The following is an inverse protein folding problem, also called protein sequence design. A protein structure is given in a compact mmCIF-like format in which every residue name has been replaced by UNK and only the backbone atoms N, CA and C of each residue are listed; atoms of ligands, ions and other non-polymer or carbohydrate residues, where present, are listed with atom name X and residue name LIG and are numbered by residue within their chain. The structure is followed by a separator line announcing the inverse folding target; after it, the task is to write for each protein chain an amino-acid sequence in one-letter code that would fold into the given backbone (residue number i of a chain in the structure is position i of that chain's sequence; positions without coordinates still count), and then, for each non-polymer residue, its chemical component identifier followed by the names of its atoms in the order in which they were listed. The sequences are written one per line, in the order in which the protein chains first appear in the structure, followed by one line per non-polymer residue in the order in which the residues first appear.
data_IF_625769467410
#
_entry.id   IF_625769467410
#
_cell.length_a   1.000
_cell.length_b   1.000
_cell.length_c   1.000
_cell.angle_alpha   90.00
_cell.angle_beta   90.00
_cell.angle_gamma   90.00
#
_symmetry.space_group_name_H-M   'P 1'
#
loop_
_entity.id
_entity.type
_entity.pdbx_description
1 polymer ?
#
# COMPACT_ATOMS: atom_id res chain seq x y z
N UNK A 1 10.28 9.72 -0.80
CA UNK A 1 10.43 8.98 -1.53
C UNK A 1 9.40 7.63 -1.77
N UNK A 2 8.50 7.80 -1.27
CA UNK A 2 7.54 6.20 -1.08
C UNK A 2 7.37 5.74 -2.19
N UNK A 3 7.48 4.59 -3.30
CA UNK A 3 6.95 3.85 -4.54
C UNK A 3 8.12 5.07 -5.85
N UNK A 4 9.15 4.41 -6.38
CA UNK A 4 9.21 5.36 -7.39
C UNK A 4 8.51 5.66 -8.39
N UNK A 5 7.16 5.86 -8.17
CA UNK A 5 5.93 6.71 -8.97
C UNK A 5 6.48 8.20 -8.79
N UNK A 6 6.83 8.94 -9.38
CA UNK A 6 6.92 10.14 -9.99
C UNK A 6 5.94 10.49 -10.84
N UNK A 7 5.63 12.25 -11.10
CA UNK A 7 4.77 12.50 -11.62
C UNK A 7 4.46 11.75 -12.98
N UNK A 8 5.77 12.19 -13.59
CA UNK A 8 6.36 11.80 -15.23
C UNK A 8 5.70 10.16 -15.72
N UNK A 9 6.36 9.17 -13.98
CA UNK A 9 5.81 7.87 -14.38
C UNK A 9 4.60 7.04 -14.58
N UNK A 10 3.69 7.97 -13.63
CA UNK A 10 2.30 7.91 -13.33
C UNK A 10 1.76 8.64 -15.17
N UNK A 11 1.92 9.39 -15.63
CA UNK A 11 1.97 10.18 -16.86
C UNK A 11 2.35 8.76 -18.05
N UNK A 12 3.52 8.57 -17.99
CA UNK A 12 4.03 7.15 -18.51
C UNK A 12 2.49 5.99 -18.49
N UNK A 13 2.55 5.72 -17.30
CA UNK A 13 1.53 4.31 -17.11
C UNK A 13 0.19 4.84 -17.97
N UNK A 14 -0.32 5.67 -17.54
CA UNK A 14 -1.41 6.67 -18.01
C UNK A 14 -1.64 6.56 -19.92
N UNK A 15 -0.56 6.85 -20.14
CA UNK A 15 -0.19 6.68 -22.13
C UNK A 15 -0.32 5.57 -22.59
N UNK A 16 0.46 4.37 -21.93
CA UNK A 16 0.39 2.99 -22.00
C UNK A 16 -0.74 2.49 -22.18
N UNK A 17 -1.50 2.25 -20.68
CA UNK A 17 -2.63 2.45 -20.56
C UNK A 17 -3.46 2.80 -21.52
N UNK A 18 -4.03 3.72 -21.77
CA UNK A 18 -4.89 4.70 -22.88
C UNK A 18 -4.75 3.93 -24.68
N UNK A 19 -3.32 3.33 -24.73
CA UNK A 19 -2.89 2.81 -26.12
C UNK A 19 -2.92 1.22 -25.80
N UNK A 20 -3.13 0.93 -24.86
CA UNK A 20 -3.55 -0.78 -24.81
C UNK A 20 -5.36 -0.97 -25.04
N UNK A 21 -5.67 0.20 -23.94
CA UNK A 21 -7.23 -0.22 -23.99
C UNK A 21 -7.68 0.84 -25.05
N UNK A 22 -7.18 1.29 -26.29
CA UNK A 22 -7.48 2.29 -26.89
C UNK A 22 -7.78 3.98 -26.37
N UNK A 23 -7.34 5.20 -26.78
CA UNK A 23 -7.76 6.49 -26.77
C UNK A 23 -9.08 6.66 -27.16
N UNK A 24 -9.81 6.37 -27.59
CA UNK A 24 -11.33 6.13 -28.07
C UNK A 24 -12.56 5.67 -26.99
N UNK A 25 -11.87 4.56 -26.26
CA UNK A 25 -12.66 4.11 -25.28
C UNK A 25 -12.44 4.86 -23.67
N UNK A 26 -11.21 5.10 -23.49
CA UNK A 26 -10.64 5.92 -22.32
C UNK A 26 -11.69 7.09 -22.05
N UNK A 27 -12.62 8.04 -22.73
CA UNK A 27 -13.44 9.22 -22.21
C UNK A 27 -14.67 8.36 -21.80
N UNK A 28 -15.42 6.78 -22.62
CA UNK A 28 -16.23 6.33 -21.69
C UNK A 28 -15.99 5.69 -20.41
N UNK A 29 -14.96 5.09 -20.32
CA UNK A 29 -14.39 4.29 -19.15
C UNK A 29 -14.17 5.85 -18.01
N UNK A 30 -13.83 6.86 -18.24
CA UNK A 30 -13.48 8.29 -17.19
C UNK A 30 -15.08 8.42 -16.87
N UNK A 31 -16.24 8.70 -17.51
CA UNK A 31 -17.57 9.33 -17.81
C UNK A 31 -17.82 8.24 -16.45
N UNK A 32 -18.12 6.74 -16.89
CA UNK A 32 -18.72 5.69 -15.84
C UNK A 32 -17.90 5.28 -14.40
N UNK A 33 -16.48 5.95 -14.54
CA UNK A 33 -15.88 6.05 -12.87
C UNK A 33 -16.70 7.56 -12.44
N UNK A 34 -16.38 8.72 -13.19
CA UNK A 34 -16.80 9.60 -12.60
C UNK A 34 -18.65 9.28 -12.35
N UNK A 35 -19.53 9.00 -12.93
CA UNK A 35 -20.87 8.50 -12.46
C UNK A 35 -20.43 7.76 -11.26
N UNK A 36 -19.96 6.93 -11.45
CA UNK A 36 -19.86 5.93 -9.85
C UNK A 36 -19.18 6.66 -9.01
N UNK A 37 -18.71 7.60 -9.21
CA UNK A 37 -17.76 7.57 -7.94
C UNK A 37 -18.91 8.84 -7.01
N UNK A 38 -20.19 9.83 -8.03
CA UNK A 38 -20.96 10.11 -7.40
C UNK A 38 -21.97 9.66 -6.67
N UNK A 39 -22.33 8.34 -7.56
CA UNK A 39 -23.37 7.40 -6.88
C UNK A 39 -22.66 6.71 -5.86
N UNK A 40 -21.57 6.54 -5.45
CA UNK A 40 -21.13 5.95 -4.72
C UNK A 40 -20.64 6.78 -3.38
N UNK A 41 -20.70 8.20 -3.49
CA UNK A 41 -20.70 9.43 -2.48
C UNK A 41 -22.29 9.15 -2.00
N UNK A 42 -23.26 9.61 -2.69
CA UNK A 42 -24.47 8.90 -2.25
C UNK A 42 -25.34 8.03 -1.64
N UNK A 43 -24.61 6.87 -2.06
CA UNK A 43 -24.75 6.04 -0.95
C UNK A 43 -23.85 5.76 0.22
N UNK A 44 -22.78 6.38 0.18
CA UNK A 44 -22.26 6.84 1.60
C UNK A 44 -22.57 7.44 1.91
N UNK A 45 -23.63 8.70 1.85
CA UNK A 45 -24.21 9.47 2.72
C UNK A 45 -25.44 9.37 3.20
N UNK A 46 -26.00 8.08 2.16
CA UNK A 46 -27.78 7.66 2.96
C UNK A 46 -27.23 6.90 3.85
N UNK A 47 -26.38 5.96 3.78
CA UNK A 47 -25.43 4.83 4.78
C UNK A 47 -25.13 5.90 5.98
N UNK A 48 -24.71 6.64 6.21
CA UNK A 48 -24.40 7.82 7.15
C UNK A 48 -25.51 7.92 7.63
N UNK A 49 -27.09 8.58 6.84
CA UNK A 49 -28.10 9.02 7.64
C UNK A 49 -28.75 7.64 8.05
N UNK A 50 -29.03 6.85 7.89
CA UNK A 50 -29.10 5.64 8.37
C UNK A 50 -28.52 4.91 9.54
N UNK A 51 -27.60 5.28 9.78
CA UNK A 51 -26.27 4.46 10.99
C UNK A 51 -26.56 5.95 12.07
N UNK A 52 -26.56 7.08 11.90
CA UNK A 52 -27.34 8.12 12.48
C UNK A 52 -28.53 8.04 13.22
N UNK A 53 -29.63 7.63 12.61
CA UNK A 53 -31.18 7.73 12.67
C UNK A 53 -31.00 6.02 13.91
N UNK A 54 -30.16 5.24 13.52
CA UNK A 54 -30.40 4.22 14.59
C UNK A 54 -29.43 4.14 15.63
N UNK A 55 -28.47 4.74 15.90
CA UNK A 55 -27.26 4.92 16.98
C UNK A 55 -27.35 6.21 17.56
N UNK A 56 -28.70 7.07 17.58
CA UNK A 56 -28.96 8.55 18.15
C UNK A 56 -28.06 9.41 17.89
N UNK A 57 -28.15 10.50 18.36
CA UNK A 57 -27.12 11.72 18.50
C UNK A 57 -25.96 11.37 19.14
N UNK A 58 -25.42 10.08 19.55
CA UNK A 58 -24.84 10.18 20.48
C UNK A 58 -23.42 9.26 19.82
N UNK A 59 -23.51 8.80 18.86
CA UNK A 59 -22.31 8.50 17.84
C UNK A 59 -21.89 9.42 17.09
N UNK A 60 -21.29 10.39 18.37
CA UNK A 60 -21.46 11.92 17.83
C UNK A 60 -20.48 12.25 16.54
N UNK A 61 -20.12 13.35 16.21
CA UNK A 61 -19.87 13.79 14.54
C UNK A 61 -17.95 14.20 15.03
N UNK A 62 -17.30 13.69 16.63
CA UNK A 62 -16.62 13.73 16.73
C UNK A 62 -15.37 12.25 16.26
N UNK A 63 -16.07 11.39 16.32
CA UNK A 63 -15.21 10.06 15.68
C UNK A 63 -15.29 10.15 14.22
N UNK A 64 -16.22 11.07 13.01
CA UNK A 64 -16.20 10.91 11.93
C UNK A 64 -15.18 12.24 11.87
N UNK A 65 -15.11 13.05 12.69
CA UNK A 65 -14.13 13.92 12.56
C UNK A 65 -12.44 13.62 12.65
N UNK A 66 -12.46 12.58 13.31
CA UNK A 66 -10.85 11.44 13.45
C UNK A 66 -10.91 10.56 12.39
N UNK A 67 -11.83 10.64 11.59
CA UNK A 67 -11.75 9.70 10.29
C UNK A 67 -11.27 10.70 9.50
N UNK A 68 -11.75 11.91 9.12
CA UNK A 68 -11.32 12.57 8.27
C UNK A 68 -9.98 13.01 7.98
N UNK A 69 -9.36 12.31 6.74
CA UNK A 69 -7.93 12.03 6.84
C UNK A 69 -6.74 13.67 7.00
N UNK A 70 -7.35 14.88 6.77
CA UNK A 70 -7.20 15.64 6.44
C UNK A 70 -7.34 16.90 8.05
N UNK A 71 -7.93 16.22 9.01
CA UNK A 71 -8.04 16.42 10.11
C UNK A 71 -6.88 15.54 11.27
N UNK A 72 -6.59 14.78 10.74
CA UNK A 72 -5.53 13.96 11.43
C UNK A 72 -4.29 15.00 11.64
N UNK A 73 -4.41 16.17 12.77
CA UNK A 73 -3.58 17.31 13.20
C UNK A 73 -2.52 16.69 13.89
N UNK A 74 -0.95 16.09 13.50
CA UNK A 74 -0.16 15.62 14.43
C UNK A 74 0.07 16.48 15.48
N UNK A 75 -0.19 17.58 15.49
CA UNK A 75 -0.17 18.48 17.13
C UNK A 75 -0.89 18.29 18.02
N UNK A 76 -2.11 17.42 17.62
CA UNK A 76 -3.02 16.82 18.35
C UNK A 76 -2.65 15.59 19.57
N UNK A 77 -1.92 14.66 18.34
CA UNK A 77 -1.23 13.07 19.01
C UNK A 77 0.07 13.80 19.96
N UNK A 78 0.62 14.95 19.66
CA UNK A 78 1.83 15.07 20.55
C UNK A 78 1.35 15.63 21.81
N UNK A 79 0.15 16.21 21.53
CA UNK A 79 -0.28 16.99 23.15
C UNK A 79 -1.17 15.46 23.86
N UNK A 80 -1.72 14.90 23.58
CA UNK A 80 -2.10 13.43 23.85
C UNK A 80 -1.13 12.46 24.33
N UNK A 81 0.34 12.86 24.04
CA UNK A 81 1.83 11.98 24.58
C UNK A 81 1.99 12.91 25.44
N UNK A 82 1.87 13.76 25.64
CA UNK A 82 2.66 14.78 26.75
C UNK A 82 2.07 14.91 27.71
N UNK A 83 0.26 14.66 27.73
CA UNK A 83 -0.63 14.92 29.34
C UNK A 83 -0.63 12.79 29.29
N UNK A 84 -0.41 11.89 29.17
CA UNK A 84 -0.43 10.48 29.19
C UNK A 84 0.81 10.18 29.72
N UNK A 85 1.18 9.91 30.93
CA UNK A 85 2.73 9.71 31.32
C UNK A 85 2.76 8.48 30.89
N UNK A 86 3.92 8.18 29.94
CA UNK A 86 4.77 6.91 29.39
C UNK A 86 4.41 5.24 29.36
N UNK A 87 5.05 4.36 28.48
CA UNK A 87 6.24 4.55 28.07
C UNK A 87 5.68 4.16 26.58
N UNK A 88 6.57 4.88 25.63
CA UNK A 88 6.65 4.51 23.94
C UNK A 88 7.22 3.22 24.29
N UNK A 89 6.84 2.21 23.26
CA UNK A 89 8.08 1.24 22.93
C UNK A 89 8.67 1.36 21.58
N UNK A 90 10.25 2.23 21.84
CA UNK A 90 11.03 2.85 20.69
C UNK A 90 11.00 1.46 19.96
N UNK A 91 10.02 1.11 18.81
CA UNK A 91 10.81 0.03 18.11
C UNK A 91 12.39 -0.20 17.38
N UNK A 92 13.06 -0.45 18.01
CA UNK A 92 13.85 -0.41 17.72
C UNK A 92 14.33 -0.06 16.19
N UNK A 93 14.69 0.60 15.42
CA UNK A 93 15.13 0.49 14.28
C UNK A 93 16.74 0.84 13.88
N UNK A 94 17.28 0.51 14.92
CA UNK A 94 18.62 -0.72 14.88
C UNK A 94 18.06 -2.20 14.96
N UNK A 95 17.09 -2.76 14.60
CA UNK A 95 16.92 -3.91 14.44
C UNK A 95 16.82 -3.98 12.84
N UNK A 96 16.03 -2.90 11.92
CA UNK A 96 16.52 -3.11 10.20
C UNK A 96 17.27 -2.95 10.13
N UNK A 97 18.08 -1.80 10.73
CA UNK A 97 19.23 -1.37 9.95
C UNK A 97 20.38 -2.82 10.24
N UNK A 98 20.17 -3.49 10.96
CA UNK A 98 20.76 -4.69 11.53
C UNK A 98 20.32 -5.66 10.52
N UNK A 99 19.20 -5.87 10.10
CA UNK A 99 18.74 -6.69 9.02
C UNK A 99 18.87 -6.48 8.07
N UNK A 100 19.07 -4.54 7.37
CA UNK A 100 19.34 -4.61 5.99
C UNK A 100 21.11 -4.26 5.92
N UNK A 101 22.03 -4.58 6.94
CA UNK A 101 23.39 -5.40 6.91
C UNK A 101 23.35 -6.51 7.01
N UNK A 102 22.88 -7.48 7.53
CA UNK A 102 22.44 -8.79 7.93
C UNK A 102 22.12 -9.51 6.20
N UNK A 103 21.93 -8.50 5.21
CA UNK A 103 21.20 -9.17 3.90
C UNK A 103 22.37 -8.63 3.02
N UNK A 104 24.21 -9.13 3.27
CA UNK A 104 24.49 -9.08 1.77
C UNK A 104 24.20 -10.03 0.83
N UNK A 105 24.38 -9.49 -0.61
CA UNK A 105 24.17 -10.42 -1.13
C UNK A 105 24.67 -11.82 -1.47
N UNK A 106 23.92 -12.90 -1.07
CA UNK A 106 25.17 -14.08 -1.30
C UNK A 106 26.22 -13.78 -2.66
N UNK A 107 27.08 -14.65 -2.56
CA UNK A 107 27.77 -14.24 -4.24
C UNK A 107 27.02 -15.14 -4.71
N UNK A 108 26.81 -15.12 -5.72
CA UNK A 108 26.14 -15.73 -7.09
C UNK A 108 26.88 -16.89 -7.47
N UNK A 109 26.29 -18.43 -7.26
CA UNK A 109 26.88 -19.39 -6.95
C UNK A 109 27.80 -19.98 -8.43
N UNK A 110 29.15 -19.73 -8.19
CA UNK A 110 30.22 -19.89 -9.21
C UNK A 110 29.77 -21.05 -10.18
N UNK A 111 28.88 -21.12 -11.12
CA UNK A 111 29.16 -22.14 -11.88
C UNK A 111 30.38 -22.80 -12.47
N UNK A 112 31.11 -23.77 -11.47
CA UNK A 112 32.46 -24.39 -11.54
C UNK A 112 32.20 -25.29 -12.94
N UNK A 113 32.63 -25.03 -14.35
CA UNK A 113 32.64 -25.97 -15.44
C UNK A 113 33.08 -27.36 -15.14
N UNK A 114 31.76 -27.90 -15.52
CA UNK A 114 31.66 -29.55 -14.96
C UNK A 114 33.36 -30.03 -15.57
N UNK A 115 33.96 -31.08 -14.78
CA UNK A 115 35.04 -31.86 -14.42
C UNK A 115 34.73 -32.96 -15.39
N UNK A 116 35.15 -32.85 -16.91
CA UNK A 116 34.61 -34.16 -17.81
C UNK A 116 35.28 -35.60 -17.33
N UNK A 117 36.49 -35.74 -16.32
CA UNK A 117 36.47 -37.03 -15.50
C UNK A 117 36.20 -37.10 -14.55
N UNK A 118 34.97 -36.64 -13.95
CA UNK A 118 34.10 -37.31 -12.76
C UNK A 118 32.98 -37.82 -13.19
N UNK A 119 32.80 -39.35 -12.95
CA UNK A 119 31.86 -40.39 -13.78
C UNK A 119 30.97 -39.76 -12.62
N UNK A 120 29.37 -39.38 -13.69
CA UNK A 120 28.29 -39.06 -13.32
C UNK A 120 27.55 -39.84 -12.54
N UNK A 121 26.76 -39.34 -11.32
CA UNK A 121 26.21 -40.14 -10.57
C UNK A 121 25.07 -40.99 -11.41
N UNK A 122 24.74 -41.95 -10.48
CA UNK A 122 24.02 -43.25 -11.42
C UNK A 122 22.47 -42.70 -10.87
N UNK A 123 21.48 -42.31 -11.55
CA UNK A 123 19.70 -42.27 -10.84
C UNK A 123 19.02 -43.19 -10.70
N UNK A 124 18.64 -43.44 -8.97
CA UNK A 124 18.65 -44.88 -8.78
C UNK A 124 16.76 -44.76 -9.14
N UNK A 125 16.50 -43.55 -8.93
CA UNK A 125 14.44 -43.74 -9.64
C UNK A 125 14.10 -43.95 -11.21
N UNK A 126 14.88 -44.55 -11.87
CA UNK A 126 14.40 -44.67 -13.22
C UNK A 126 14.27 -46.46 -13.00
N UNK A 127 12.64 -46.37 -12.47
CA UNK A 127 12.14 -48.02 -13.29
C UNK A 127 10.82 -47.59 -13.29
#
# INVERSE_FOLDING_TARGET
MFFGLDMEKLLLIALVAALLLGPERLPRYAEMLGRFTVRAKEWLQGAKGRVKEEMGEDFDDVEWRKLDPRQYDPRRIIRDALLDDAPVPTVRAAGVAAAVAATAPDPAPVFVADDPDRPVPYDSEAT
#
